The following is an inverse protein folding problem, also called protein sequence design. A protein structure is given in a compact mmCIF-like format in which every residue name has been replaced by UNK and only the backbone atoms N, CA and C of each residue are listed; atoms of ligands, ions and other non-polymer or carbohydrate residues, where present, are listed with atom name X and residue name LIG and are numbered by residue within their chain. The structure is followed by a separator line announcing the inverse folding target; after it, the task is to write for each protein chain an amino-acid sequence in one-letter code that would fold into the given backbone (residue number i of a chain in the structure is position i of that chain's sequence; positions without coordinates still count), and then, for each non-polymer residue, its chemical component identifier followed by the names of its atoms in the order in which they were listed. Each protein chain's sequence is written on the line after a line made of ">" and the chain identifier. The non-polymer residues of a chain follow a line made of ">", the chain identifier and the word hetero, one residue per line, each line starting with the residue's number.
data_IF_586356685336
#
_entry.id   IF_586356685336
#
_cell.length_a   1.000
_cell.length_b   1.000
_cell.length_c   1.000
_cell.angle_alpha   90.00
_cell.angle_beta   90.00
_cell.angle_gamma   90.00
#
_symmetry.space_group_name_H-M   'P 1'
#
loop_
_entity.id
_entity.type
_entity.pdbx_description
1 polymer ?
#
# COMPACT_ATOMS: atom_id res chain seq x y z
N UNK A 1 -9.31 -8.01 12.45
CA UNK A 1 -10.04 -8.84 11.35
C UNK A 1 -10.91 -9.90 11.40
N UNK A 2 -11.53 -9.50 10.36
CA UNK A 2 -12.27 -10.35 10.14
C UNK A 2 -11.69 -11.88 8.64
N UNK A 3 -12.19 -13.11 9.41
CA UNK A 3 -11.57 -14.21 8.42
C UNK A 3 -12.70 -14.29 7.69
N UNK A 4 -12.35 -14.84 6.06
CA UNK A 4 -13.50 -15.57 5.10
C UNK A 4 -13.04 -17.10 6.06
N UNK A 5 -13.89 -17.93 6.12
CA UNK A 5 -14.48 -19.53 6.66
C UNK A 5 -14.89 -20.16 5.77
N UNK A 6 -14.31 -21.14 5.42
CA UNK A 6 -14.81 -21.90 4.03
C UNK A 6 -14.77 -23.44 4.39
N UNK A 7 -15.42 -24.23 4.95
CA UNK A 7 -15.68 -25.62 5.30
C UNK A 7 -16.58 -26.63 4.26
N UNK A 8 -16.43 -26.26 2.68
CA UNK A 8 -16.95 -26.71 1.65
C UNK A 8 -15.76 -27.63 1.09
N UNK A 9 -15.69 -28.72 1.57
CA UNK A 9 -14.73 -29.79 1.07
C UNK A 9 -14.70 -29.85 -0.35
N UNK A 10 -15.91 -29.83 -1.19
CA UNK A 10 -15.22 -30.24 -3.01
C UNK A 10 -14.20 -29.01 -3.03
N UNK A 11 -14.81 -27.81 -2.57
CA UNK A 11 -14.02 -26.30 -3.01
C UNK A 11 -12.72 -26.86 -2.14
N UNK A 12 -12.12 -27.18 -0.76
CA UNK A 12 -11.11 -27.30 -0.62
C UNK A 12 -10.31 -28.17 -1.28
N UNK A 13 -10.62 -29.26 -1.77
CA UNK A 13 -9.94 -30.24 -2.36
C UNK A 13 -9.05 -30.05 -3.75
N UNK A 14 -9.74 -28.68 -4.38
CA UNK A 14 -8.77 -27.84 -5.33
C UNK A 14 -8.12 -26.81 -5.05
N UNK A 15 -7.96 -26.44 -3.91
CA UNK A 15 -6.85 -25.30 -3.36
C UNK A 15 -5.49 -26.28 -2.55
N UNK A 16 -4.74 -25.42 -3.80
CA UNK A 16 -3.40 -25.56 -3.11
C UNK A 16 -2.77 -24.81 -2.11
N UNK A 17 -2.32 -24.83 -0.92
CA UNK A 17 -1.13 -23.78 -0.79
C UNK A 17 -0.17 -23.72 -1.46
N UNK A 18 -0.10 -21.89 -2.19
CA UNK A 18 1.09 -21.35 -2.46
C UNK A 18 2.39 -21.41 -1.16
N UNK A 19 3.46 -21.62 -1.41
CA UNK A 19 4.54 -21.43 -0.81
C UNK A 19 4.77 -19.33 -1.49
N UNK A 20 4.78 -18.83 -0.26
CA UNK A 20 4.72 -17.38 -0.62
C UNK A 20 6.76 -17.61 -0.89
N UNK A 21 6.45 -16.50 -1.83
CA UNK A 21 7.52 -16.45 -2.57
C UNK A 21 8.54 -16.05 -1.35
N UNK A 22 9.58 -17.02 -1.30
CA UNK A 22 10.43 -17.08 -0.39
C UNK A 22 11.04 -15.59 0.71
N UNK A 23 11.25 -15.08 2.13
CA UNK A 23 12.03 -14.69 2.53
C UNK A 23 13.14 -15.22 2.33
N UNK A 24 13.88 -14.90 1.22
CA UNK A 24 15.20 -14.92 0.73
C UNK A 24 15.56 -13.62 1.39
N UNK A 25 16.29 -13.57 2.25
CA UNK A 25 17.15 -12.50 3.09
C UNK A 25 17.72 -11.23 2.61
N UNK A 26 16.66 -10.96 1.01
CA UNK A 26 16.73 -8.92 0.94
C UNK A 26 16.17 -8.68 1.68
N UNK A 27 16.83 -8.44 2.26
CA UNK A 27 16.70 -6.41 3.27
C UNK A 27 15.08 -6.26 2.79
N UNK A 28 13.94 -6.65 3.33
CA UNK A 28 12.69 -6.14 2.83
C UNK A 28 13.63 -5.33 4.40
N UNK A 29 13.93 -4.33 3.87
CA UNK A 29 13.54 -2.75 4.49
C UNK A 29 12.49 -2.40 3.87
N UNK A 30 12.10 -2.29 5.23
CA UNK A 30 10.49 -1.58 5.52
C UNK A 30 10.44 -0.44 4.73
N UNK A 31 9.72 0.21 3.86
CA UNK A 31 9.85 1.37 3.09
C UNK A 31 10.00 2.60 3.81
N UNK A 32 11.09 3.04 3.81
CA UNK A 32 11.81 3.83 5.28
C UNK A 32 10.66 4.38 5.47
N UNK A 33 10.85 4.59 6.79
CA UNK A 33 9.16 5.64 7.07
C UNK A 33 9.91 6.69 6.82
N UNK A 34 8.67 7.64 6.10
CA UNK A 34 9.01 8.95 5.70
C UNK A 34 9.68 9.60 7.00
N UNK A 35 10.99 9.77 6.59
CA UNK A 35 11.35 10.90 7.91
C UNK A 35 10.90 11.51 8.70
N UNK A 36 10.56 11.47 10.38
CA UNK A 36 9.82 12.52 10.57
C UNK A 36 10.26 13.74 10.28
N UNK A 37 9.27 14.53 9.77
CA UNK A 37 9.51 16.30 9.56
C UNK A 37 10.06 16.86 10.67
N UNK A 38 11.59 16.73 10.52
CA UNK A 38 12.72 17.42 11.18
C UNK A 38 12.28 18.97 11.52
N UNK A 39 11.07 19.41 10.81
CA UNK A 39 10.72 20.87 11.01
C UNK A 39 10.48 20.91 12.31
N UNK A 40 11.51 21.25 13.29
CA UNK A 40 11.25 21.80 15.11
C UNK A 40 9.54 22.22 15.06
N UNK A 41 8.79 21.48 15.53
CA UNK A 41 7.47 22.10 15.70
C UNK A 41 8.05 23.22 16.58
N UNK A 42 8.12 24.77 17.15
CA UNK A 42 8.12 25.33 18.00
C UNK A 42 7.22 25.01 19.59
N UNK A 43 7.88 24.74 20.66
CA UNK A 43 7.12 24.50 21.47
C UNK A 43 5.92 25.67 22.08
N UNK A 44 4.83 26.22 21.85
CA UNK A 44 4.19 27.25 21.77
C UNK A 44 2.54 27.46 21.22
N UNK A 45 2.10 28.17 21.82
CA UNK A 45 0.89 28.81 20.71
C UNK A 45 0.98 28.81 19.14
N UNK A 46 2.16 28.93 18.59
CA UNK A 46 2.46 28.77 17.12
C UNK A 46 2.46 27.17 16.89
N UNK A 47 2.59 25.94 17.24
CA UNK A 47 2.37 24.42 17.63
C UNK A 47 1.06 24.24 17.10
N UNK A 48 -0.03 24.75 17.96
CA UNK A 48 -1.43 24.80 17.67
C UNK A 48 -2.15 25.26 15.98
N UNK A 49 -1.84 26.42 16.04
CA UNK A 49 -1.79 26.78 14.04
C UNK A 49 -1.23 26.15 13.16
N UNK A 50 -0.03 25.71 13.40
CA UNK A 50 0.44 25.01 12.47
C UNK A 50 -0.07 23.32 12.26
N UNK A 51 -0.44 23.11 13.16
CA UNK A 51 -1.23 21.83 13.52
C UNK A 51 -2.57 22.14 12.62
N UNK A 52 -3.58 23.52 13.15
CA UNK A 52 -4.59 23.88 12.37
C UNK A 52 -3.90 23.92 10.62
N UNK A 53 -3.29 24.34 10.22
CA UNK A 53 -3.10 24.89 8.82
C UNK A 53 -2.86 23.31 8.22
N UNK A 54 -1.97 22.20 8.82
CA UNK A 54 -1.99 20.83 8.44
C UNK A 54 -3.12 20.21 8.11
N UNK A 55 -4.27 20.53 9.10
CA UNK A 55 -5.47 19.78 9.35
C UNK A 55 -5.95 20.89 8.25
N UNK A 56 -6.62 21.53 7.72
CA UNK A 56 -6.73 22.89 7.18
C UNK A 56 -6.41 22.44 5.73
N UNK A 57 -5.01 21.61 5.27
CA UNK A 57 -4.69 21.02 4.01
C UNK A 57 -5.52 19.73 3.80
N UNK A 58 -6.68 20.06 3.01
CA UNK A 58 -7.08 18.93 2.57
C UNK A 58 -6.20 17.71 1.70
N UNK A 59 -4.82 18.60 1.08
CA UNK A 59 -4.42 17.86 -0.11
C UNK A 59 -3.64 16.64 0.61
N UNK A 60 -4.19 16.68 1.74
CA UNK A 60 -3.33 15.38 2.93
C UNK A 60 -3.98 14.30 2.43
N UNK A 61 -5.61 14.57 2.21
CA UNK A 61 -6.52 13.45 2.05
C UNK A 61 -6.76 12.62 0.62
N UNK A 62 -5.86 13.54 -0.49
CA UNK A 62 -5.74 12.83 -1.49
C UNK A 62 -4.94 11.91 -1.85
N UNK A 63 -4.46 11.18 -0.72
CA UNK A 63 -3.62 9.54 -0.67
C UNK A 63 -4.88 8.59 -0.77
N UNK A 64 -6.11 8.79 -0.60
CA UNK A 64 -7.32 7.98 -0.80
C UNK A 64 -7.65 7.59 -2.19
N UNK A 65 -7.11 8.19 -2.97
CA UNK A 65 -7.36 8.01 -4.40
C UNK A 65 -6.48 7.22 -4.95
N UNK A 66 -5.14 6.54 -4.55
CA UNK A 66 -4.08 6.18 -4.88
C UNK A 66 -4.28 4.63 -4.37
N UNK A 67 -4.75 4.06 -3.21
CA UNK A 67 -5.43 2.89 -2.57
C UNK A 67 -6.29 2.43 -3.84
N UNK A 68 -7.22 3.58 -4.49
CA UNK A 68 -7.84 2.56 -5.19
C UNK A 68 -7.44 2.82 -6.51
N UNK A 69 -6.89 3.22 -7.25
CA UNK A 69 -6.36 3.23 -8.33
C UNK A 69 -4.80 2.13 -8.20
N UNK A 70 -4.55 1.56 -7.34
CA UNK A 70 -3.57 0.72 -7.30
C UNK A 70 -4.36 -0.45 -7.42
N UNK A 71 -5.30 -0.58 -6.68
CA UNK A 71 -6.62 -1.89 -6.96
C UNK A 71 -7.04 -1.77 -8.05
N UNK A 72 -7.80 -0.57 -9.14
CA UNK A 72 -8.51 -0.16 -10.78
C UNK A 72 -7.12 -1.11 -11.32
N UNK A 73 -6.03 -0.39 -11.08
CA UNK A 73 -4.83 -0.76 -12.09
C UNK A 73 -4.56 -2.47 -12.17
N UNK A 74 -4.40 -2.99 -10.89
CA UNK A 74 -4.14 -4.38 -10.42
C UNK A 74 -4.96 -5.54 -11.17
N UNK A 75 -6.18 -4.93 -11.16
CA UNK A 75 -8.22 -5.63 -11.71
C UNK A 75 -7.66 -6.03 -13.16
N UNK A 76 -7.63 -4.47 -13.76
CA UNK A 76 -7.31 -4.47 -15.43
C UNK A 76 -5.92 -5.75 -15.50
N UNK A 77 -5.03 -5.55 -14.82
CA UNK A 77 -3.69 -6.37 -15.43
C UNK A 77 -4.35 -7.83 -15.19
N UNK A 78 -4.46 -8.18 -13.76
CA UNK A 78 -5.63 -9.21 -13.57
C UNK A 78 -6.41 -9.79 -14.60
N UNK A 79 -7.56 -9.16 -15.17
CA UNK A 79 -8.06 -9.64 -16.04
C UNK A 79 -7.46 -9.64 -17.10
N UNK A 80 -6.02 -9.06 -17.85
CA UNK A 80 -5.41 -9.74 -18.82
C UNK A 80 -4.67 -10.68 -18.90
N UNK A 81 -3.86 -10.79 -18.04
CA UNK A 81 -2.75 -11.57 -17.32
C UNK A 81 -2.82 -13.05 -16.48
N UNK A 82 -4.09 -12.56 -15.14
CA UNK A 82 -4.21 -13.89 -14.41
C UNK A 82 -3.39 -13.26 -12.92
N UNK A 83 -3.27 -13.96 -11.91
CA UNK A 83 -2.37 -13.51 -10.48
C UNK A 83 -0.72 -13.92 -11.11
N UNK A 84 -0.81 -14.49 -11.12
CA UNK A 84 0.58 -15.16 -11.75
C UNK A 84 1.63 -13.84 -12.48
N UNK A 85 0.73 -12.78 -13.10
CA UNK A 85 1.63 -12.17 -13.23
C UNK A 85 2.13 -10.83 -12.68
N UNK A 86 3.94 -10.72 -12.81
CA UNK A 86 4.52 -9.67 -12.10
C UNK A 86 3.95 -8.85 -11.56
N UNK A 87 3.34 -8.08 -12.52
CA UNK A 87 2.84 -6.29 -12.33
C UNK A 87 2.07 -6.47 -11.11
N UNK A 88 0.75 -7.68 -11.63
CA UNK A 88 -0.25 -7.70 -10.78
C UNK A 88 0.28 -8.02 -9.17
N UNK A 89 1.03 -9.05 -9.19
CA UNK A 89 1.95 -9.20 -7.98
C UNK A 89 2.41 -7.82 -7.15
N UNK A 90 3.13 -6.77 -7.99
CA UNK A 90 3.84 -5.60 -7.23
C UNK A 90 2.41 -4.65 -6.97
N UNK A 91 1.52 -4.52 -7.85
CA UNK A 91 0.50 -3.96 -7.82
C UNK A 91 -0.02 -4.34 -6.42
N UNK A 92 -0.34 -5.48 -5.88
CA UNK A 92 -0.81 -5.89 -5.03
C UNK A 92 -0.30 -5.79 -3.89
N UNK A 93 1.39 -5.58 -3.80
CA UNK A 93 2.43 -5.12 -2.93
C UNK A 93 1.55 -3.68 -2.39
N UNK A 94 2.27 -2.90 -3.75
CA UNK A 94 1.97 -1.72 -3.38
C UNK A 94 0.70 -1.38 -2.64
N UNK A 95 -0.36 -1.68 -3.45
CA UNK A 95 -1.95 -1.78 -2.58
C UNK A 95 -1.63 -1.72 -1.08
N UNK A 96 -0.94 -3.25 -0.76
CA UNK A 96 -0.98 -3.10 0.83
C UNK A 96 -0.22 -2.32 1.30
N UNK A 97 0.50 -1.91 0.85
CA UNK A 97 1.76 -0.53 1.67
C UNK A 97 0.68 0.69 1.79
N UNK A 98 0.09 0.80 0.31
CA UNK A 98 -0.94 2.05 0.39
C UNK A 98 -2.08 2.07 1.56
N UNK A 99 -2.59 0.91 1.82
CA UNK A 99 -3.28 0.89 3.09
C UNK A 99 -2.45 0.77 4.47
N UNK A 100 -1.09 0.80 4.62
CA UNK A 100 -0.60 0.77 5.89
C UNK A 100 0.07 2.45 5.78
N UNK A 101 0.02 3.18 4.57
CA UNK A 101 0.74 4.40 4.66
C UNK A 101 -0.10 5.60 5.48
N UNK A 102 -1.16 5.11 5.36
CA UNK A 102 -2.00 6.06 6.58
C UNK A 102 -1.89 5.94 7.64
N UNK A 103 -1.13 4.95 8.04
CA UNK A 103 -1.29 4.35 9.61
C UNK A 103 0.08 4.36 10.07
N UNK A 104 1.53 4.62 9.56
CA UNK A 104 2.46 4.43 9.27
C UNK A 104 3.42 5.14 8.71
N UNK A 105 2.85 6.00 7.96
CA UNK A 105 3.85 6.56 6.61
C UNK A 105 4.36 5.89 6.52
N UNK A 106 4.45 5.12 5.71
CA UNK A 106 5.38 4.06 4.67
C UNK A 106 5.45 4.79 3.42
N UNK A 107 6.14 4.48 2.92
CA UNK A 107 6.37 4.93 1.32
C UNK A 107 5.70 3.43 0.03
N UNK A 108 4.95 4.02 -0.79
CA UNK A 108 4.82 3.14 -1.42
C UNK A 108 5.82 2.74 -2.76
N UNK A 109 6.41 1.59 -2.77
CA UNK A 109 7.53 0.97 -3.80
C UNK A 109 6.26 0.31 -4.99
N UNK A 110 7.06 0.72 -6.21
CA UNK A 110 6.47 0.54 -7.25
C UNK A 110 7.56 -0.25 -8.25
N UNK A 111 7.34 -0.90 -9.17
CA UNK A 111 8.91 -0.55 -9.88
C UNK A 111 8.20 0.16 -11.52
N UNK A 112 9.60 0.93 -11.62
CA UNK A 112 9.79 1.86 -12.50
C UNK A 112 8.22 2.39 -14.01
N UNK A 113 8.67 1.04 -14.45
CA UNK A 113 7.58 0.82 -15.49
C UNK A 113 6.17 0.82 -14.79
N UNK A 114 6.01 0.78 -14.33
CA UNK A 114 4.62 1.20 -13.70
C UNK A 114 4.01 2.31 -12.89
N UNK A 115 5.09 3.43 -13.02
CA UNK A 115 5.31 4.63 -11.89
C UNK A 115 4.22 5.47 -13.58
N UNK A 116 4.17 5.55 -14.63
CA UNK A 116 3.36 6.07 -15.79
C UNK A 116 1.84 5.74 -15.34
N UNK A 117 1.29 4.78 -14.62
CA UNK A 117 0.03 4.41 -14.52
C UNK A 117 -0.27 5.37 -13.55
N UNK A 118 0.27 5.87 -12.81
CA UNK A 118 -0.12 7.19 -11.31
C UNK A 118 0.52 8.48 -11.68
N UNK A 119 1.04 9.13 -12.82
CA UNK A 119 1.52 10.23 -13.02
C UNK A 119 0.70 10.88 -14.15
#
# INVERSE_FOLDING_TARGET
>A
DLYFVCWDVSLLRHIRPRELPGDEEEDRQYPAMVTADTQRISKGREWLSEVQEKLRDLSIFGDQRLVGRLYNEMLKRFEEHGMDNVDVQALGVAYTQGLMREKQGCAIELPRHLHKCFI
#
